data_IF_923169346431
#
_entry.id   IF_923169346431
#
_cell.length_a   1.000
_cell.length_b   1.000
_cell.length_c   1.000
_cell.angle_alpha   90.00
_cell.angle_beta   90.00
_cell.angle_gamma   90.00
#
_symmetry.space_group_name_H-M   'P 1'
#
loop_
_entity.id
_entity.type
_entity.pdbx_description
1 polymer ?
#
# COMPACT_ATOMS: atom_id res chain seq x y z
N UNK A 1 -22.24 2.74 40.00
CA UNK A 1 -21.62 2.10 39.05
C UNK A 1 -21.65 0.90 39.02
N UNK A 2 -21.01 0.08 40.52
CA UNK A 2 -20.99 -1.34 40.44
C UNK A 2 -22.71 -2.03 40.88
N UNK A 3 -23.73 -1.41 40.95
CA UNK A 3 -24.89 -2.12 41.01
C UNK A 3 -25.50 -1.89 39.94
N UNK A 4 -25.45 -0.80 38.98
CA UNK A 4 -26.12 -0.98 37.75
C UNK A 4 -25.40 -2.00 36.70
N UNK A 5 -23.76 -2.16 36.87
CA UNK A 5 -23.35 -3.43 36.03
C UNK A 5 -23.78 -4.75 36.42
N UNK A 6 -24.14 -4.84 37.59
CA UNK A 6 -24.75 -5.96 38.26
C UNK A 6 -25.98 -6.38 37.91
N UNK A 7 -26.85 -5.33 37.75
CA UNK A 7 -28.58 -5.60 37.50
C UNK A 7 -28.64 -5.58 35.72
N UNK A 8 -27.62 -4.65 34.66
CA UNK A 8 -27.84 -5.74 33.62
C UNK A 8 -27.18 -6.77 33.24
N UNK A 9 -25.78 -7.22 33.87
CA UNK A 9 -25.63 -8.35 33.78
C UNK A 9 -26.21 -9.88 33.93
N UNK A 10 -27.32 -9.59 34.96
CA UNK A 10 -28.04 -10.57 35.70
C UNK A 10 -29.58 -10.43 34.53
N UNK A 11 -29.80 -9.50 34.58
CA UNK A 11 -30.67 -9.54 32.96
C UNK A 11 -30.95 -10.01 31.59
N UNK A 12 -29.26 -10.04 31.60
CA UNK A 12 -28.97 -10.42 30.31
C UNK A 12 -28.32 -12.41 30.67
N UNK A 13 -27.98 -12.46 31.50
CA UNK A 13 -27.73 -13.99 32.32
C UNK A 13 -28.93 -14.28 32.19
N UNK A 14 -30.26 -13.84 32.55
CA UNK A 14 -32.20 -14.80 33.00
C UNK A 14 -32.28 -14.68 31.38
N UNK A 15 -32.05 -14.00 30.09
CA UNK A 15 -32.27 -14.12 28.86
C UNK A 15 -31.61 -15.37 28.07
N UNK A 16 -30.43 -15.42 28.61
CA UNK A 16 -28.96 -16.43 28.14
C UNK A 16 -29.56 -18.10 29.03
N UNK A 17 -30.46 -18.28 29.20
CA UNK A 17 -30.89 -19.52 29.57
C UNK A 17 -30.74 -20.42 28.23
N UNK A 18 -30.63 -20.69 27.59
CA UNK A 18 -30.44 -21.03 26.51
C UNK A 18 -28.99 -21.27 25.90
N UNK A 19 -28.10 -21.05 26.45
CA UNK A 19 -26.67 -21.48 26.34
C UNK A 19 -26.32 -20.66 25.02
N UNK A 20 -26.73 -19.52 24.70
CA UNK A 20 -26.36 -18.98 23.50
C UNK A 20 -25.45 -17.55 23.85
N UNK A 21 -24.66 -17.34 22.74
CA UNK A 21 -24.37 -15.96 22.60
C UNK A 21 -24.99 -14.96 21.80
N UNK A 22 -24.68 -13.67 22.56
CA UNK A 22 -25.39 -12.69 22.93
C UNK A 22 -24.64 -11.44 21.60
N UNK A 23 -25.11 -11.01 21.24
CA UNK A 23 -24.63 -9.80 19.86
C UNK A 23 -24.70 -8.15 20.78
N UNK A 24 -23.75 -7.20 20.46
CA UNK A 24 -23.81 -5.74 20.83
C UNK A 24 -25.59 -4.97 20.97
N UNK A 25 -25.99 -5.57 20.09
CA UNK A 25 -27.78 -5.09 19.69
C UNK A 25 -28.26 -5.62 20.93
N UNK A 26 -28.42 -6.84 21.11
CA UNK A 26 -29.10 -7.61 21.91
C UNK A 26 -28.88 -6.64 23.41
N UNK A 27 -28.00 -6.72 23.49
CA UNK A 27 -27.29 -6.06 24.89
C UNK A 27 -27.79 -4.66 24.94
N UNK A 28 -27.33 -3.46 23.77
CA UNK A 28 -28.13 -2.20 24.15
C UNK A 28 -29.53 -2.60 23.83
N UNK A 29 -30.44 -3.27 23.49
CA UNK A 29 -31.72 -3.19 23.88
C UNK A 29 -31.90 -3.60 25.12
N UNK A 30 -31.54 -4.71 26.19
CA UNK A 30 -32.01 -4.68 27.11
C UNK A 30 -31.72 -3.89 28.39
N UNK A 31 -30.20 -3.35 27.82
CA UNK A 31 -29.96 -1.60 28.52
C UNK A 31 -31.30 -0.64 28.27
N UNK A 32 -31.18 -0.33 27.40
CA UNK A 32 -33.23 0.21 26.91
C UNK A 32 -33.91 0.41 28.12
N UNK A 33 -34.37 -1.16 27.74
CA UNK A 33 -35.47 -1.53 28.69
C UNK A 33 -35.10 -1.46 30.75
N UNK A 34 -33.94 -1.91 31.01
CA UNK A 34 -34.02 -0.83 32.12
C UNK A 34 -33.46 0.09 32.61
N UNK A 35 -33.93 1.07 31.74
CA UNK A 35 -33.29 3.07 31.73
C UNK A 35 -32.26 3.02 31.88
N UNK A 36 -31.35 1.94 31.31
CA UNK A 36 -29.25 2.05 31.74
C UNK A 36 -28.86 2.99 30.16
N UNK A 37 -29.48 3.08 29.20
CA UNK A 37 -29.56 3.55 27.92
C UNK A 37 -28.79 5.26 27.75
N UNK A 38 -28.46 6.03 28.51
CA UNK A 38 -28.13 7.37 29.46
C UNK A 38 -26.90 7.03 29.65
N UNK A 39 -26.31 5.64 30.50
CA UNK A 39 -25.10 5.28 31.10
C UNK A 39 -24.17 4.58 29.76
N UNK A 40 -23.63 4.74 29.38
CA UNK A 40 -22.78 3.79 28.19
C UNK A 40 -21.60 3.03 29.06
N UNK A 41 -21.51 3.34 30.45
CA UNK A 41 -20.69 2.75 31.11
C UNK A 41 -21.18 1.06 31.37
N UNK A 42 -22.38 0.60 31.58
CA UNK A 42 -23.21 -0.61 31.87
C UNK A 42 -22.40 -1.65 30.79
N UNK A 43 -23.09 -1.08 29.39
CA UNK A 43 -22.75 -1.70 27.72
C UNK A 43 -21.26 -1.76 27.97
N UNK A 44 -21.10 -0.48 27.79
CA UNK A 44 -19.06 -0.54 27.44
C UNK A 44 -18.34 -1.90 28.68
N UNK A 45 -18.91 -2.33 30.31
CA UNK A 45 -18.73 -2.91 30.93
C UNK A 45 -18.69 -4.65 30.64
N UNK A 46 -20.00 -4.87 29.63
CA UNK A 46 -20.58 -6.30 29.19
C UNK A 46 -19.39 -6.41 28.36
N UNK A 47 -19.66 -5.06 27.15
CA UNK A 47 -18.35 -5.38 25.66
C UNK A 47 -17.26 -5.92 26.32
N UNK A 48 -16.72 -5.03 27.40
CA UNK A 48 -14.84 -5.23 27.98
C UNK A 48 -15.24 -6.81 28.47
N UNK A 49 -15.63 -7.29 29.32
CA UNK A 49 -15.15 -8.06 29.94
C UNK A 49 -15.68 -9.74 29.48
N UNK A 50 -16.76 -9.59 28.83
CA UNK A 50 -17.56 -10.65 28.09
C UNK A 50 -17.29 -11.18 26.53
N UNK A 51 -16.23 -10.30 26.20
CA UNK A 51 -16.33 -10.80 24.18
C UNK A 51 -15.52 -12.12 24.12
N UNK A 52 -16.59 -13.06 23.69
CA UNK A 52 -15.72 -14.38 23.14
C UNK A 52 -15.10 -14.39 21.61
N UNK A 53 -15.99 -13.23 21.20
CA UNK A 53 -15.08 -12.72 19.83
C UNK A 53 -15.77 -11.68 19.08
N UNK A 54 -15.29 -11.06 18.19
CA UNK A 54 -15.82 -9.74 17.19
C UNK A 54 -17.22 -9.47 17.53
N UNK A 55 -17.94 -9.03 18.43
CA UNK A 55 -19.35 -8.43 18.16
C UNK A 55 -19.99 -9.56 18.96
N UNK A 56 -19.53 -10.80 19.58
CA UNK A 56 -20.50 -11.96 20.46
C UNK A 56 -19.82 -11.94 21.95
N UNK A 57 -20.73 -12.26 22.68
CA UNK A 57 -20.80 -11.80 23.81
C UNK A 57 -21.41 -12.99 24.47
N UNK A 58 -20.70 -13.63 25.71
CA UNK A 58 -21.43 -15.14 26.39
C UNK A 58 -21.24 -14.45 27.95
N UNK A 59 -22.30 -14.25 28.40
CA UNK A 59 -22.60 -13.83 30.06
C UNK A 59 -22.57 -14.79 30.90
N UNK A 60 -22.78 -15.79 30.15
CA UNK A 60 -22.53 -17.61 31.26
C UNK A 60 -20.96 -17.28 31.74
N UNK A 61 -20.33 -17.37 31.38
CA UNK A 61 -18.71 -17.23 31.84
C UNK A 61 -18.80 -16.03 32.78
N UNK A 62 -17.73 -16.14 33.74
CA UNK A 62 -16.92 -15.65 34.80
C UNK A 62 -16.32 -14.21 34.22
N UNK A 63 -16.54 -13.20 34.41
CA UNK A 63 -16.33 -11.75 33.89
C UNK A 63 -13.70 -12.27 34.16
N UNK A 64 -13.46 -11.47 32.67
CA UNK A 64 -12.37 -11.93 32.59
C UNK A 64 -12.07 -13.49 32.17
N UNK A 65 -13.03 -14.22 32.28
CA UNK A 65 -12.31 -16.01 31.98
C UNK A 65 -11.95 -15.95 30.66
N UNK A 66 -11.96 -14.92 29.88
CA UNK A 66 -11.32 -15.00 28.52
C UNK A 66 -10.70 -13.82 27.82
N UNK A 67 -9.06 -13.64 28.47
CA UNK A 67 -8.05 -13.01 27.97
C UNK A 67 -8.86 -12.20 26.28
N UNK A 68 -8.58 -10.76 26.67
CA UNK A 68 -8.98 -9.95 25.07
C UNK A 68 -7.75 -10.60 24.68
N UNK A 69 -8.26 -11.57 23.45
CA UNK A 69 -6.92 -11.79 22.66
C UNK A 69 -7.45 -10.82 21.61
N UNK A 70 -6.49 -10.35 20.51
CA UNK A 70 -6.20 -9.71 19.63
C UNK A 70 -6.54 -10.72 18.86
N UNK A 71 -7.00 -11.31 17.60
CA UNK A 71 -7.25 -12.16 16.73
C UNK A 71 -6.92 -12.82 16.70
N UNK A 72 -6.42 -14.30 17.41
CA UNK A 72 -5.40 -15.25 16.73
C UNK A 72 -6.23 -15.80 15.25
N UNK A 73 -4.96 -15.76 14.39
CA UNK A 73 -5.02 -17.00 13.08
C UNK A 73 -5.79 -18.29 13.92
N UNK A 74 -6.82 -18.11 13.15
CA UNK A 74 -7.71 -19.50 13.63
C UNK A 74 -6.57 -20.16 12.68
N UNK A 75 -6.58 -21.32 14.02
CA UNK A 75 -5.72 -22.25 13.96
C UNK A 75 -6.21 -23.27 12.72
N UNK A 76 -5.37 -23.31 11.55
CA UNK A 76 -5.88 -24.07 10.34
C UNK A 76 -6.22 -25.77 11.17
N UNK A 77 -7.23 -26.24 11.25
CA UNK A 77 -8.19 -27.60 11.40
C UNK A 77 -7.76 -28.29 10.65
N UNK A 78 -6.75 -29.12 10.64
CA UNK A 78 -5.90 -30.27 10.12
C UNK A 78 -7.67 -31.10 10.09
N UNK A 79 -8.39 -30.87 8.62
CA UNK A 79 -9.51 -32.01 8.89
C UNK A 79 -9.03 -33.12 8.34
N UNK A 80 -9.21 -34.15 9.37
CA UNK A 80 -9.03 -35.58 9.30
C UNK A 80 -9.58 -36.00 7.70
N UNK A 81 -8.94 -36.32 6.69
CA UNK A 81 -9.27 -36.69 5.48
C UNK A 81 -10.96 -37.11 5.61
N UNK A 82 -11.58 -36.73 4.71
CA UNK A 82 -13.21 -37.25 4.59
C UNK A 82 -13.08 -38.14 3.74
N UNK A 83 -13.78 -39.75 4.49
CA UNK A 83 -13.73 -41.29 4.26
C UNK A 83 -15.20 -40.81 3.02
N UNK A 84 -14.82 -41.28 2.09
CA UNK A 84 -15.44 -41.20 0.88
C UNK A 84 -16.70 -41.52 1.32
N UNK A 85 -17.99 -40.49 -0.19
CA UNK A 85 -19.22 -40.28 -0.08
C UNK A 85 -19.95 -39.14 0.23
N UNK A 86 -19.14 -38.06 -0.04
CA UNK A 86 -19.98 -36.78 0.11
C UNK A 86 -20.35 -36.42 -1.83
N UNK A 87 -22.02 -35.95 -1.97
CA UNK A 87 -22.22 -35.67 -3.42
C UNK A 87 -21.22 -35.12 -4.27
N UNK A 88 -20.66 -34.85 -5.11
CA UNK A 88 -19.87 -33.91 -5.78
C UNK A 88 -20.03 -32.67 -5.75
N UNK A 89 -21.35 -31.99 -5.63
CA UNK A 89 -22.21 -30.63 -5.40
C UNK A 89 -21.16 -30.64 -3.83
N UNK A 90 -21.50 -31.02 -3.10
CA UNK A 90 -20.68 -30.82 -1.91
C UNK A 90 -19.38 -30.50 -1.68
N UNK A 91 -18.86 -31.43 -2.61
CA UNK A 91 -17.30 -30.86 -2.77
C UNK A 91 -16.92 -29.94 -3.78
N UNK A 92 -17.88 -29.78 -4.47
CA UNK A 92 -17.57 -28.51 -5.46
C UNK A 92 -18.05 -27.16 -4.78
N UNK A 93 -18.73 -26.96 -3.62
CA UNK A 93 -19.21 -25.77 -3.03
C UNK A 93 -18.01 -26.08 -1.82
N UNK A 94 -17.38 -26.77 -1.28
CA UNK A 94 -16.54 -26.40 -0.35
C UNK A 94 -14.70 -26.35 -1.38
N UNK A 95 -14.81 -26.61 -2.29
CA UNK A 95 -14.11 -26.27 -3.08
C UNK A 95 -14.04 -24.79 -3.68
N UNK A 96 -15.09 -24.73 -3.85
CA UNK A 96 -15.53 -23.00 -4.21
C UNK A 96 -15.14 -22.28 -3.18
N UNK A 97 -15.21 -22.74 -1.72
CA UNK A 97 -14.80 -22.20 -0.29
C UNK A 97 -13.69 -21.70 -0.34
N UNK A 98 -12.69 -22.97 -0.51
CA UNK A 98 -11.56 -22.79 -0.51
C UNK A 98 -10.80 -21.88 -1.22
N UNK A 99 -11.15 -21.49 -2.40
CA UNK A 99 -10.70 -20.67 -3.39
C UNK A 99 -10.54 -19.39 -2.92
N UNK A 100 -12.04 -19.09 -2.08
CA UNK A 100 -12.52 -17.71 -1.24
C UNK A 100 -11.90 -17.17 -0.52
N UNK A 101 -10.67 -18.23 0.21
CA UNK A 101 -9.98 -17.95 1.65
C UNK A 101 -8.51 -18.03 2.26
N UNK A 102 -7.85 -17.36 1.25
CA UNK A 102 -6.48 -17.52 1.50
C UNK A 102 -6.55 -15.61 2.36
N UNK A 103 -7.11 -15.25 3.50
CA UNK A 103 -7.00 -13.84 4.39
C UNK A 103 -5.36 -14.06 4.49
N UNK A 104 -4.80 -13.16 3.49
CA UNK A 104 -4.02 -12.58 3.23
C UNK A 104 -3.58 -11.20 4.10
N UNK A 105 -2.61 -11.04 5.08
CA UNK A 105 -2.32 -10.06 5.95
C UNK A 105 -1.69 -9.11 5.04
N UNK A 106 -2.67 -7.90 4.31
CA UNK A 106 -2.20 -6.79 3.36
C UNK A 106 -2.29 -5.89 4.25
N UNK A 107 -1.23 -5.93 5.33
CA UNK A 107 -1.07 -4.83 5.65
C UNK A 107 0.81 -4.36 5.77
N UNK A 108 1.43 -3.31 4.99
CA UNK A 108 2.23 -3.29 4.31
C UNK A 108 3.98 -3.47 5.15
N UNK A 109 5.11 -3.90 4.66
CA UNK A 109 6.11 -3.93 5.68
C UNK A 109 6.39 -2.83 6.01
N UNK A 110 7.29 -2.45 7.17
CA UNK A 110 7.75 -1.86 7.79
C UNK A 110 8.85 -1.55 6.88
N UNK A 111 9.86 -0.71 6.52
CA UNK A 111 10.72 -0.34 5.93
C UNK A 111 11.67 0.26 7.18
N UNK A 112 13.06 -0.41 7.74
CA UNK A 112 13.56 0.56 8.80
C UNK A 112 14.04 1.66 8.33
N UNK A 113 14.50 1.68 7.11
CA UNK A 113 15.02 2.91 6.37
C UNK A 113 14.76 4.10 5.59
N UNK A 114 12.99 3.94 6.08
CA UNK A 114 12.46 4.66 5.60
C UNK A 114 12.42 6.35 6.53
N UNK A 115 12.57 7.14 5.93
CA UNK A 115 12.62 8.97 6.37
C UNK A 115 11.10 9.32 6.08
N UNK A 116 10.48 9.81 6.75
CA UNK A 116 9.53 10.47 7.03
C UNK A 116 9.63 11.97 6.35
N UNK A 117 8.77 12.40 5.12
CA UNK A 117 8.60 13.77 4.79
C UNK A 117 7.76 13.81 3.70
N UNK A 118 7.73 15.30 3.34
CA UNK A 118 6.42 16.03 2.75
C UNK A 118 5.12 15.62 3.77
N UNK A 119 4.31 15.09 3.15
CA UNK A 119 2.45 15.16 3.00
C UNK A 119 2.54 13.64 4.11
N UNK A 120 3.70 13.42 5.16
CA UNK A 120 3.65 11.84 5.65
C UNK A 120 2.97 12.10 6.68
N UNK A 121 3.31 13.43 7.30
CA UNK A 121 2.59 13.85 8.83
C UNK A 121 0.55 14.04 8.46
N UNK A 122 0.45 14.65 7.58
CA UNK A 122 -0.97 14.91 7.52
C UNK A 122 -1.67 13.59 6.62
N UNK A 123 -1.36 12.90 6.05
CA UNK A 123 -1.77 11.37 5.19
C UNK A 123 -1.92 10.44 6.49
N UNK A 124 -0.97 10.85 7.41
CA UNK A 124 -0.89 9.65 8.77
C UNK A 124 -1.91 10.41 9.63
N UNK A 125 -2.68 11.33 9.40
CA UNK A 125 -3.98 12.29 10.49
C UNK A 125 -4.77 11.49 9.14
N UNK A 126 -5.05 11.25 7.97
CA UNK A 126 -6.08 10.97 7.44
C UNK A 126 -6.44 9.79 7.80
N UNK A 127 -5.25 9.20 7.38
CA UNK A 127 -5.69 7.48 7.66
C UNK A 127 -5.72 7.42 8.93
N UNK A 128 -5.35 7.56 9.77
CA UNK A 128 -5.73 7.67 11.22
C UNK A 128 -7.33 7.69 11.84
N UNK A 129 -7.74 8.72 11.12
CA UNK A 129 -9.00 9.41 11.15
C UNK A 129 -10.21 8.30 11.00
N UNK A 130 -9.98 7.26 10.00
CA UNK A 130 -10.69 6.09 9.34
C UNK A 130 -12.17 6.86 8.76
N UNK A 131 -11.75 8.25 8.64
CA UNK A 131 -13.30 8.72 7.70
C UNK A 131 -12.71 8.31 6.22
N UNK A 132 -13.43 8.46 5.21
CA UNK A 132 -13.47 8.13 4.09
C UNK A 132 -12.93 9.85 3.46
N UNK A 133 -11.94 9.57 3.14
CA UNK A 133 -11.21 11.16 2.56
C UNK A 133 -10.57 10.68 1.38
N UNK A 134 -10.72 10.70 -0.07
CA UNK A 134 -9.81 10.56 -1.13
C UNK A 134 -9.10 11.83 -1.30
N UNK A 135 -7.84 10.98 -1.67
CA UNK A 135 -6.38 12.05 -1.36
C UNK A 135 -5.97 11.25 -2.68
N UNK A 136 -5.57 12.54 -3.34
CA UNK A 136 -4.46 12.55 -4.81
C UNK A 136 -3.63 13.27 -4.77
N UNK A 137 -2.06 12.03 -4.71
CA UNK A 137 -1.22 13.04 -4.17
C UNK A 137 -0.34 12.80 -6.14
N UNK A 138 0.10 13.63 -6.27
CA UNK A 138 0.77 13.97 -7.46
C UNK A 138 2.29 14.66 -7.12
N UNK A 139 3.08 14.88 -8.42
CA UNK A 139 4.37 14.85 -8.25
C UNK A 139 5.44 13.89 -9.15
N UNK A 140 6.93 14.51 -9.62
CA UNK A 140 7.76 13.77 -9.97
C UNK A 140 8.32 12.20 -9.87
N UNK A 141 8.45 11.35 -10.81
CA UNK A 141 8.83 10.04 -10.33
C UNK A 141 10.10 10.22 -9.58
N UNK A 142 9.94 8.67 -8.53
CA UNK A 142 10.76 8.44 -7.46
C UNK A 142 11.32 9.42 -6.62
N UNK A 143 10.13 10.53 -6.39
CA UNK A 143 10.15 11.00 -5.16
C UNK A 143 9.19 10.32 -4.24
N UNK A 144 8.92 9.17 -3.75
CA UNK A 144 8.61 8.44 -2.70
C UNK A 144 6.94 8.32 -2.50
N UNK A 145 6.11 9.00 -3.37
CA UNK A 145 5.01 8.88 -2.90
C UNK A 145 4.07 7.84 -2.78
N UNK A 146 4.15 6.19 -3.57
CA UNK A 146 3.74 5.15 -3.30
C UNK A 146 4.26 4.92 -2.02
N UNK A 147 5.48 4.71 -1.81
CA UNK A 147 6.08 4.29 -0.44
C UNK A 147 5.53 4.81 0.57
N UNK A 148 5.80 6.32 0.35
CA UNK A 148 4.73 7.08 1.82
C UNK A 148 3.39 6.48 2.07
N UNK A 149 2.78 6.05 1.33
CA UNK A 149 1.23 5.63 1.52
C UNK A 149 1.46 4.45 2.27
N UNK A 150 2.59 3.68 1.48
CA UNK A 150 2.65 1.93 2.17
C UNK A 150 3.13 1.86 3.57
N UNK A 151 4.12 3.18 3.74
CA UNK A 151 4.70 3.64 5.50
C UNK A 151 3.88 3.45 6.36
N UNK A 152 2.84 4.68 5.96
CA UNK A 152 1.66 5.38 6.69
C UNK A 152 0.52 4.15 7.51
N UNK A 153 0.28 3.31 6.06
CA UNK A 153 -0.62 2.14 6.25
C UNK A 153 0.22 1.05 7.17
N UNK A 154 1.50 0.56 6.91
CA UNK A 154 2.69 0.11 7.98
C UNK A 154 2.52 0.50 9.29
N UNK A 155 3.05 2.03 9.45
CA UNK A 155 2.92 2.62 10.53
C UNK A 155 1.53 2.28 11.66
N UNK A 156 0.42 2.46 11.15
CA UNK A 156 -0.81 2.39 11.78
C UNK A 156 -1.37 0.87 12.07
N UNK A 157 -0.61 -0.12 11.37
CA UNK A 157 -1.07 -1.53 11.26
C UNK A 157 -2.55 -1.36 10.52
N UNK A 158 -2.60 -0.87 9.01
CA UNK A 158 -3.95 -0.60 8.16
C UNK A 158 -3.70 -1.50 7.04
N UNK A 159 -4.31 -2.50 6.47
CA UNK A 159 -4.50 -3.12 5.66
C UNK A 159 -4.24 -1.63 4.23
N UNK A 160 -3.71 -2.05 2.81
CA UNK A 160 -3.64 -1.51 2.12
C UNK A 160 -3.18 -2.39 0.62
N UNK A 161 -4.79 -2.03 -0.10
CA UNK A 161 -4.14 -2.73 -1.47
C UNK A 161 -3.84 -2.31 -2.51
N UNK A 162 -2.86 -1.91 -2.86
CA UNK A 162 -2.06 -1.36 -4.05
C UNK A 162 -2.45 -2.12 -5.50
N UNK A 163 -3.18 -1.09 -6.39
CA UNK A 163 -3.39 -1.29 -7.21
C UNK A 163 -2.33 -0.27 -8.51
N UNK A 164 -1.99 -1.25 -9.78
CA UNK A 164 -1.04 -0.88 -10.62
C UNK A 164 -2.05 -0.18 -11.98
N UNK A 165 -2.03 1.33 -12.06
CA UNK A 165 -3.10 1.89 -13.23
C UNK A 165 -2.33 1.91 -14.61
N UNK A 166 -2.94 0.98 -15.63
CA UNK A 166 -2.42 1.42 -17.10
C UNK A 166 -3.93 1.72 -18.07
N UNK A 167 -3.56 2.22 -19.20
CA UNK A 167 -4.33 2.43 -20.08
C UNK A 167 -5.59 1.13 -20.26
N UNK A 168 -4.65 -0.01 -20.04
CA UNK A 168 -5.81 -1.13 -20.11
C UNK A 168 -6.68 -1.31 -18.76
N UNK A 169 -6.17 -1.07 -17.87
CA UNK A 169 -7.09 -1.24 -16.46
C UNK A 169 -8.42 -0.88 -16.85
N UNK A 170 -9.63 -1.71 -16.47
CA UNK A 170 -10.96 -1.91 -16.54
C UNK A 170 -12.01 -2.33 -15.79
N UNK A 171 -13.08 -2.57 -15.66
CA UNK A 171 -13.97 -2.64 -14.54
C UNK A 171 -14.15 -4.22 -14.33
N UNK A 172 -13.54 -5.07 -15.13
CA UNK A 172 -13.45 -6.56 -14.54
C UNK A 172 -11.96 -6.14 -13.70
N UNK A 173 -11.00 -6.07 -14.07
CA UNK A 173 -9.28 -5.49 -13.08
C UNK A 173 -10.15 -4.49 -11.47
N UNK A 174 -10.24 -3.99 -11.79
CA UNK A 174 -10.41 -3.34 -10.39
C UNK A 174 -12.10 -3.56 -9.30
N UNK A 175 -13.07 -4.30 -9.56
CA UNK A 175 -14.61 -4.62 -9.59
C UNK A 175 -14.53 -6.15 -9.56
N UNK A 176 -14.10 -6.78 -10.68
CA UNK A 176 -13.77 -7.89 -10.64
C UNK A 176 -15.14 -8.56 -11.88
N UNK A 177 -14.19 -9.50 -12.74
CA UNK A 177 -14.69 -10.48 -13.75
C UNK A 177 -15.39 -11.91 -13.59
N UNK A 178 -15.39 -12.38 -14.40
CA UNK A 178 -15.60 -13.96 -15.07
C UNK A 178 -14.58 -14.32 -15.25
N UNK A 179 -13.92 -15.36 -14.73
CA UNK A 179 -13.15 -16.41 -15.72
C UNK A 179 -13.42 -17.73 -15.16
N UNK A 180 -12.86 -19.23 -16.37
CA UNK A 180 -12.91 -20.05 -16.17
C UNK A 180 -11.88 -21.18 -15.05
N UNK A 181 -12.52 -21.39 -14.30
CA UNK A 181 -11.89 -22.31 -13.35
C UNK A 181 -12.77 -24.15 -13.67
N UNK A 182 -11.49 -25.20 -13.61
CA UNK A 182 -12.27 -26.16 -14.24
C UNK A 182 -12.93 -26.61 -15.06
N UNK A 183 -13.25 -25.70 -16.47
CA UNK A 183 -14.33 -25.61 -17.16
C UNK A 183 -15.90 -25.04 -16.80
N UNK A 184 -15.85 -24.38 -15.10
CA UNK A 184 -17.01 -23.58 -14.81
C UNK A 184 -16.40 -22.19 -15.42
N UNK A 185 -17.54 -21.13 -15.03
CA UNK A 185 -17.56 -19.53 -14.92
C UNK A 185 -18.09 -19.48 -13.95
N UNK A 186 -16.39 -18.95 -13.05
CA UNK A 186 -16.30 -18.25 -11.42
C UNK A 186 -16.41 -17.03 -11.41
N UNK A 187 -17.25 -16.16 -10.82
CA UNK A 187 -17.01 -14.76 -11.03
C UNK A 187 -15.67 -14.48 -9.67
N UNK A 188 -14.78 -13.72 -10.15
CA UNK A 188 -13.36 -13.43 -9.34
C UNK A 188 -13.56 -11.90 -8.71
N UNK A 189 -13.75 -11.76 -7.43
CA UNK A 189 -13.68 -10.65 -6.68
C UNK A 189 -12.34 -9.25 -7.11
N UNK A 190 -12.20 -8.16 -7.60
CA UNK A 190 -11.61 -7.28 -7.96
C UNK A 190 -11.06 -6.54 -6.72
N UNK A 191 -9.82 -5.88 -6.72
CA UNK A 191 -9.20 -5.45 -5.67
C UNK A 191 -9.85 -4.60 -5.03
N UNK A 192 -11.05 -3.29 -5.71
CA UNK A 192 -11.72 -2.53 -4.97
C UNK A 192 -12.94 -2.89 -4.42
N UNK A 193 -13.53 -4.02 -4.85
CA UNK A 193 -14.43 -4.45 -3.76
C UNK A 193 -13.75 -5.06 -2.61
N UNK A 194 -12.75 -5.65 -2.69
CA UNK A 194 -12.05 -6.55 -1.56
C UNK A 194 -11.36 -5.19 -0.80
N UNK A 195 -10.82 -4.06 -1.08
CA UNK A 195 -10.63 -3.20 -0.15
C UNK A 195 -11.92 -2.66 0.85
N UNK A 196 -13.24 -2.22 -0.06
CA UNK A 196 -14.58 -2.24 0.29
C UNK A 196 -14.68 -2.73 1.82
N UNK A 197 -14.55 -4.27 1.02
CA UNK A 197 -14.93 -4.96 2.45
C UNK A 197 -14.60 -4.96 3.78
N UNK A 198 -13.21 -5.08 3.29
CA UNK A 198 -12.26 -4.86 4.56
C UNK A 198 -12.03 -3.59 5.40
N UNK A 199 -12.34 -2.52 4.86
CA UNK A 199 -12.23 -1.11 5.48
C UNK A 199 -10.49 -0.83 5.17
N UNK A 200 -10.09 -1.56 4.29
CA UNK A 200 -8.55 -1.10 3.80
C UNK A 200 -8.43 0.06 2.88
N UNK A 201 -7.28 0.53 2.94
CA UNK A 201 -6.84 1.67 1.96
C UNK A 201 -6.36 1.11 0.79
N UNK A 202 -7.24 1.61 -0.20
CA UNK A 202 -7.49 1.10 -1.74
C UNK A 202 -6.06 2.49 -2.30
N UNK A 203 -4.37 2.15 -2.98
CA UNK A 203 -4.14 2.71 -3.24
C UNK A 203 -4.27 2.59 -4.97
N UNK A 204 -4.84 3.41 -5.46
CA UNK A 204 -4.63 3.46 -7.16
C UNK A 204 -3.31 4.45 -7.49
N UNK A 205 -2.48 3.15 -8.02
CA UNK A 205 -1.01 3.76 -8.20
C UNK A 205 -0.61 4.11 -10.03
N UNK A 206 -0.23 5.31 -10.14
CA UNK A 206 -0.01 5.68 -11.42
C UNK A 206 -1.27 5.96 -12.21
N UNK A 207 -2.48 6.69 -11.59
CA UNK A 207 -3.82 6.57 -12.17
C UNK A 207 -3.68 7.62 -13.33
N UNK A 208 -2.89 8.74 -13.47
CA UNK A 208 -3.05 9.17 -14.90
C UNK A 208 -2.49 8.55 -15.76
N UNK A 209 -2.10 7.07 -15.84
CA UNK A 209 -1.69 5.89 -16.93
C UNK A 209 -3.22 5.47 -17.32
N UNK A 210 -4.60 5.79 -16.44
CA UNK A 210 -6.26 5.06 -16.64
C UNK A 210 -6.48 5.93 -17.47
N UNK A 211 -7.45 5.41 -18.57
CA UNK A 211 -8.21 5.73 -19.37
C UNK A 211 -10.05 5.64 -18.96
N UNK A 212 -10.85 6.51 -19.46
CA UNK A 212 -12.20 6.57 -18.77
C UNK A 212 -12.96 5.34 -18.35
N UNK A 213 -12.12 4.28 -18.80
CA UNK A 213 -12.75 3.07 -18.11
C UNK A 213 -12.43 3.28 -16.39
N UNK A 214 -12.26 4.41 -15.72
CA UNK A 214 -11.99 4.48 -14.74
C UNK A 214 -12.99 4.72 -13.85
N UNK A 215 -14.06 5.13 -14.76
CA UNK A 215 -15.52 5.76 -14.17
C UNK A 215 -16.39 4.56 -13.18
N UNK A 216 -16.15 3.66 -13.74
CA UNK A 216 -17.15 1.89 -12.99
C UNK A 216 -16.01 2.71 -11.55
N UNK A 217 -15.37 3.65 -10.80
CA UNK A 217 -15.43 4.12 -9.39
C UNK A 217 -16.10 4.88 -9.15
N UNK A 218 -16.71 5.76 -9.87
CA UNK A 218 -17.08 7.06 -9.83
C UNK A 218 -18.27 7.03 -8.03
N UNK A 219 -19.21 5.88 -7.94
CA UNK A 219 -19.68 5.78 -6.83
C UNK A 219 -19.35 5.59 -5.32
N UNK A 220 -17.83 5.53 -5.59
CA UNK A 220 -17.18 4.36 -4.73
C UNK A 220 -16.19 5.68 -4.47
N UNK A 221 -16.00 5.88 -5.49
CA UNK A 221 -14.96 7.63 -4.85
C UNK A 221 -16.18 8.49 -4.21
N UNK A 222 -17.37 8.25 -3.93
CA UNK A 222 -17.92 9.13 -3.09
C UNK A 222 -18.63 8.62 -2.08
N UNK A 223 -17.65 7.03 -1.63
CA UNK A 223 -18.36 6.68 -0.48
C UNK A 223 -19.37 5.78 -0.46
N UNK A 224 -19.94 5.76 -1.50
CA UNK A 224 -21.69 5.54 -1.72
C UNK A 224 -20.82 3.71 -1.94
N UNK A 225 -22.27 2.93 -1.40
CA UNK A 225 -22.73 1.48 -1.83
C UNK A 225 -22.73 1.09 -3.58
N UNK A 226 -21.57 0.44 -3.76
CA UNK A 226 -21.33 -0.08 -5.53
C UNK A 226 -22.51 -1.76 -5.53
N UNK A 227 -23.68 -1.26 -6.79
CA UNK A 227 -24.37 -2.82 -6.89
C UNK A 227 -23.25 -2.90 -7.99
N UNK A 228 -22.75 -4.19 -7.44
CA UNK A 228 -22.17 -5.55 -8.75
C UNK A 228 -23.10 -6.16 -9.60
N UNK A 229 -23.00 -5.41 -10.90
CA UNK A 229 -24.20 -5.89 -12.07
C UNK A 229 -23.94 -7.47 -12.36
N UNK A 230 -22.53 -8.07 -12.00
CA UNK A 230 -22.33 -9.80 -11.91
C UNK A 230 -22.62 -10.82 -11.47
N UNK A 231 -22.80 -10.36 -10.07
CA UNK A 231 -23.61 -10.71 -9.04
C UNK A 231 -24.78 -10.29 -8.43
N UNK A 232 -25.34 -8.97 -8.48
CA UNK A 232 -26.66 -9.02 -8.60
C UNK A 232 -26.05 -8.27 -6.52
N UNK A 233 -24.94 -8.23 -6.06
CA UNK A 233 -24.58 -8.01 -5.04
C UNK A 233 -24.76 -6.54 -4.63
N UNK A 234 -24.81 -5.94 -3.29
CA UNK A 234 -24.82 -4.32 -3.43
C UNK A 234 -23.63 -4.87 -1.96
N UNK A 235 -22.40 -3.47 -2.62
CA UNK A 235 -21.49 -3.61 -1.36
C UNK A 235 -20.99 -2.31 -1.08
N UNK A 236 -21.30 -2.16 0.45
CA UNK A 236 -21.21 -1.56 1.18
C UNK A 236 -19.52 -1.41 1.72
N UNK A 237 -18.78 -0.03 1.52
CA UNK A 237 -17.23 0.46 2.53
C UNK A 237 -17.87 0.19 3.83
N UNK A 238 -16.89 -1.06 4.03
CA UNK A 238 -16.70 -1.13 5.73
C UNK A 238 -15.92 0.11 6.32
N UNK A 239 -16.16 0.85 7.50
CA UNK A 239 -15.23 1.33 8.18
C UNK A 239 -13.76 1.44 8.01
N UNK A 240 -13.26 2.49 7.73
CA UNK A 240 -11.83 2.65 7.41
C UNK A 240 -11.84 2.53 5.91
N UNK A 241 -12.32 1.97 5.22
CA UNK A 241 -12.06 2.06 4.02
C UNK A 241 -11.75 3.95 3.53
N UNK A 242 -10.73 3.62 2.53
CA UNK A 242 -10.37 5.01 1.80
C UNK A 242 -9.70 4.45 0.45
N UNK A 243 -9.29 6.16 -0.12
CA UNK A 243 -9.00 5.89 -1.66
C UNK A 243 -7.78 6.88 -1.54
N UNK A 244 -6.51 6.16 -2.04
CA UNK A 244 -5.18 7.04 -2.13
C UNK A 244 -4.63 7.10 -3.23
N UNK A 245 -4.97 8.13 -4.41
CA UNK A 245 -4.23 7.80 -5.44
C UNK A 245 -2.78 8.62 -5.59
N UNK A 246 -1.91 7.82 -6.54
CA UNK A 246 -0.81 8.73 -7.17
C UNK A 246 -0.65 8.44 -8.46
N UNK A 247 -0.01 9.68 -8.93
CA UNK A 247 0.48 9.96 -10.22
C UNK A 247 1.35 11.19 -10.41
N UNK A 248 1.84 11.27 -11.48
CA UNK A 248 3.20 11.72 -11.93
C UNK A 248 2.85 13.04 -12.36
N UNK A 249 1.48 13.45 -12.53
CA UNK A 249 0.76 14.71 -13.18
C UNK A 249 -0.07 15.33 -13.12
N UNK A 250 -1.13 15.89 -12.68
CA UNK A 250 -2.22 16.48 -11.88
C UNK A 250 -3.45 15.85 -12.40
N UNK A 251 -3.25 14.70 -13.27
CA UNK A 251 -4.85 14.65 -14.18
C UNK A 251 -4.43 15.44 -15.31
N UNK A 252 -4.29 16.24 -16.33
CA UNK A 252 -4.08 16.90 -17.13
C UNK A 252 -3.49 16.72 -17.91
N UNK A 253 -2.62 15.78 -18.12
CA UNK A 253 -2.04 15.19 -19.30
C UNK A 253 -0.29 15.61 -19.12
N UNK A 254 0.04 15.30 -20.12
CA UNK A 254 1.77 16.12 -20.31
C UNK A 254 1.60 16.77 -21.50
N UNK A 255 1.35 18.43 -21.11
CA UNK A 255 1.65 19.42 -22.16
C UNK A 255 2.84 19.92 -22.64
N UNK A 256 4.05 19.26 -22.02
CA UNK A 256 5.19 19.69 -22.32
C UNK A 256 6.26 18.14 -22.61
N UNK A 257 5.35 17.11 -23.16
CA UNK A 257 5.64 15.67 -23.44
C UNK A 257 6.53 14.52 -22.67
N UNK A 258 6.73 15.96 -21.45
CA UNK A 258 7.70 14.80 -20.60
C UNK A 258 7.31 13.36 -19.96
N UNK A 259 5.73 13.18 -19.91
CA UNK A 259 4.75 12.11 -19.51
C UNK A 259 4.24 11.74 -20.40
N UNK A 260 4.90 10.91 -22.03
CA UNK A 260 4.33 10.80 -22.57
C UNK A 260 3.00 9.27 -22.70
N UNK A 261 2.99 8.80 -21.03
CA UNK A 261 1.90 8.05 -20.89
C UNK A 261 1.10 8.78 -19.89
N UNK A 262 1.11 9.49 -19.72
CA UNK A 262 -0.25 10.89 -18.86
C UNK A 262 -1.33 10.77 -19.98
N UNK A 263 -2.40 10.25 -19.09
CA UNK A 263 -3.73 10.90 -19.81
C UNK A 263 -4.30 12.15 -19.38
N UNK A 264 -5.07 12.61 -19.88
CA UNK A 264 -5.91 13.76 -19.63
C UNK A 264 -7.34 12.69 -18.39
N UNK A 265 -7.40 12.72 -17.28
CA UNK A 265 -8.37 12.67 -16.58
C UNK A 265 -9.49 13.45 -16.51
N UNK A 266 -10.98 12.90 -16.56
CA UNK A 266 -12.07 13.57 -16.56
C UNK A 266 -11.98 14.56 -15.50
N UNK A 267 -12.25 15.28 -15.25
CA UNK A 267 -13.03 16.98 -14.06
C UNK A 267 -13.83 16.27 -13.28
N UNK A 268 -14.68 16.04 -13.89
CA UNK A 268 -16.11 15.12 -12.49
C UNK A 268 -15.06 13.84 -11.32
N UNK A 269 -14.01 13.28 -12.51
CA UNK A 269 -13.36 12.54 -11.76
C UNK A 269 -12.08 12.47 -10.85
N UNK A 270 -12.08 13.74 -10.84
CA UNK A 270 -10.91 14.58 -10.23
C UNK A 270 -11.28 15.08 -8.84
N UNK A 271 -12.80 15.96 -9.60
CA UNK A 271 -13.20 16.29 -8.30
C UNK A 271 -14.08 15.90 -7.06
N UNK A 272 -13.60 14.35 -7.50
CA UNK A 272 -13.78 13.47 -6.35
C UNK A 272 -13.08 13.09 -5.19
N UNK A 273 -11.84 13.58 -5.57
CA UNK A 273 -11.12 13.70 -4.37
C UNK A 273 -11.09 15.04 -3.88
N UNK A 274 -11.14 14.72 -1.98
CA UNK A 274 -11.41 15.76 -1.61
C UNK A 274 -9.90 16.99 -1.10
N UNK A 275 -8.83 16.20 -1.54
CA UNK A 275 -8.00 16.88 -1.46
C UNK A 275 -6.69 16.71 -2.67
N UNK A 276 -5.72 17.53 -3.24
CA UNK A 276 -4.85 17.30 -4.28
C UNK A 276 -3.74 17.47 -3.51
N UNK A 277 -2.60 17.05 -3.28
CA UNK A 277 -1.66 17.29 -3.02
C UNK A 277 -0.28 17.11 -3.80
N UNK A 278 0.41 18.04 -3.80
CA UNK A 278 2.01 17.92 -4.82
C UNK A 278 3.07 17.57 -3.72
N UNK A 279 3.48 16.47 -4.19
CA UNK A 279 4.57 15.50 -3.49
C UNK A 279 6.17 16.14 -4.36
N UNK A 280 6.54 16.87 -3.44
CA UNK A 280 8.61 17.49 -3.98
C UNK A 280 9.06 16.38 -3.17
N UNK A 281 10.49 16.35 -4.01
CA UNK A 281 11.39 15.49 -3.18
C UNK A 281 12.09 16.00 -1.93
N UNK A 282 12.81 15.04 -1.17
CA UNK A 282 12.94 15.52 0.16
C UNK A 282 14.34 16.53 0.32
N UNK A 283 14.13 17.27 1.46
CA UNK A 283 15.51 17.93 1.44
C UNK A 283 16.12 17.54 1.22
N UNK A 284 17.37 18.39 1.02
CA UNK A 284 19.19 17.94 1.04
C UNK A 284 18.95 16.96 2.51
N UNK A 285 18.71 17.35 3.66
CA UNK A 285 18.62 17.00 4.79
C UNK A 285 18.39 15.44 5.31
N UNK A 286 16.77 15.43 4.66
CA UNK A 286 16.43 14.39 4.34
C UNK A 286 16.73 13.36 3.57
N UNK A 287 17.03 13.58 2.38
CA UNK A 287 17.68 12.55 1.40
C UNK A 287 18.95 11.98 1.94
N UNK A 288 20.18 12.77 2.36
CA UNK A 288 21.13 12.34 2.67
C UNK A 288 20.84 10.95 4.01
N UNK A 289 20.20 11.28 4.69
CA UNK A 289 19.81 10.23 5.11
C UNK A 289 18.52 8.78 4.92
N UNK A 290 18.02 9.35 3.81
CA UNK A 290 17.93 7.90 2.83
C UNK A 290 18.95 7.20 2.35
N UNK A 291 19.67 8.20 1.42
CA UNK A 291 21.34 7.56 0.67
C UNK A 291 22.01 6.58 1.90
N UNK A 292 22.29 7.62 3.58
CA UNK A 292 22.92 6.73 4.02
C UNK A 292 22.20 5.53 4.78
N UNK A 293 20.76 5.62 4.87
CA UNK A 293 20.00 4.17 5.46
C UNK A 293 20.40 3.06 4.30
N UNK A 294 19.86 3.53 3.38
CA UNK A 294 20.47 2.61 2.40
C UNK A 294 21.93 2.24 2.12
N UNK A 295 22.73 2.60 2.23
CA UNK A 295 24.23 2.94 2.38
C UNK A 295 24.60 1.70 3.55
N UNK A 296 24.01 1.79 4.61
CA UNK A 296 23.64 0.62 5.55
C UNK A 296 23.40 -0.30 5.68
N UNK A 297 22.01 -0.66 4.94
CA UNK A 297 21.93 -1.57 4.54
C UNK A 297 22.55 -2.71 3.70
N UNK A 298 23.42 -1.92 2.70
CA UNK A 298 24.53 -2.51 1.57
C UNK A 298 25.60 -2.55 2.12
N UNK A 299 26.06 -2.49 3.14
CA UNK A 299 27.10 -2.41 4.26
C UNK A 299 28.31 -1.53 3.25
N UNK A 300 27.96 -0.39 2.88
CA UNK A 300 28.79 0.66 1.86
C UNK A 300 29.00 2.05 2.58
N UNK A 301 29.19 2.31 3.75
CA UNK A 301 28.45 3.52 4.11
C UNK A 301 29.71 4.45 4.15
N UNK A 302 29.57 5.56 2.85
CA UNK A 302 30.15 6.54 2.69
C UNK A 302 29.28 7.81 2.92
N UNK A 303 29.53 8.86 4.19
CA UNK A 303 29.47 9.84 4.63
C UNK A 303 29.72 10.86 3.64
N UNK A 304 30.67 11.18 2.91
CA UNK A 304 31.13 12.13 1.66
C UNK A 304 30.70 12.11 0.81
N UNK A 305 30.63 10.73 -0.02
CA UNK A 305 29.71 10.03 -0.92
C UNK A 305 28.32 10.23 -0.94
N UNK A 306 27.74 10.40 0.12
CA UNK A 306 26.19 10.53 0.55
C UNK A 306 25.66 12.16 0.31
N UNK A 307 26.45 13.01 0.67
CA UNK A 307 26.22 14.54 0.74
C UNK A 307 26.88 14.68 -0.82
N UNK A 308 28.29 14.46 -2.03
CA UNK A 308 28.10 14.43 -2.89
C UNK A 308 26.99 14.44 -3.85
N UNK A 309 26.73 12.99 -3.55
CA UNK A 309 25.38 12.29 -4.29
C UNK A 309 24.47 13.66 -4.01
N UNK A 310 23.89 13.58 -2.81
CA UNK A 310 22.67 14.57 -2.99
C UNK A 310 22.79 16.16 -3.03
N UNK A 311 23.98 16.73 -3.18
CA UNK A 311 24.27 18.04 -3.68
C UNK A 311 24.18 17.93 -5.32
N UNK A 312 24.86 16.77 -5.82
CA UNK A 312 24.66 16.73 -7.33
C UNK A 312 23.12 16.41 -8.08
N UNK A 313 22.35 15.97 -7.38
CA UNK A 313 20.77 15.59 -7.62
C UNK A 313 20.48 17.11 -7.41
N UNK A 314 20.25 17.81 -6.25
CA UNK A 314 19.65 19.04 -5.82
C UNK A 314 20.27 20.20 -7.15
N UNK A 315 21.55 19.95 -7.73
CA UNK A 315 21.94 20.81 -8.68
C UNK A 315 21.28 20.64 -9.73
N UNK A 316 21.36 19.48 -10.20
CA UNK A 316 20.49 18.76 -11.79
C UNK A 316 18.46 19.33 -11.66
N UNK A 317 18.36 18.89 -10.52
CA UNK A 317 17.01 19.68 -10.05
C UNK A 317 16.60 20.66 -10.38
N UNK A 318 17.25 21.27 -9.63
CA UNK A 318 17.63 22.86 -9.99
C UNK A 318 17.30 23.12 -11.43
N UNK A 319 18.37 22.97 -11.86
CA UNK A 319 18.35 23.19 -13.24
C UNK A 319 17.03 22.65 -14.37
N UNK A 320 16.76 21.49 -14.18
CA UNK A 320 15.27 20.95 -14.48
C UNK A 320 14.09 21.89 -13.93
N UNK A 321 14.34 22.39 -12.82
CA UNK A 321 12.79 23.55 -12.69
C UNK A 321 13.02 24.59 -13.47
N UNK A 322 14.54 25.13 -13.70
CA UNK A 322 14.27 26.44 -14.58
C UNK A 322 14.19 26.34 -16.07
N UNK A 323 13.63 24.87 -16.63
CA UNK A 323 13.99 24.05 -17.63
C UNK A 323 15.20 24.22 -18.43
N UNK A 324 16.12 24.34 -18.00
CA UNK A 324 17.29 24.13 -19.00
C UNK A 324 17.66 22.95 -19.64
N UNK A 325 17.50 21.64 -18.96
CA UNK A 325 17.51 20.26 -19.11
C UNK A 325 15.89 19.50 -18.86
N UNK A 326 15.64 19.08 -19.64
CA UNK A 326 14.29 17.59 -19.61
C UNK A 326 14.63 16.66 -18.62
N UNK A 327 16.00 16.35 -18.45
CA UNK A 327 16.45 14.86 -17.60
C UNK A 327 16.71 15.53 -15.86
N UNK A 328 16.24 14.51 -15.05
CA UNK A 328 16.09 14.60 -13.49
C UNK A 328 17.21 13.18 -13.12
N UNK A 329 17.32 13.78 -12.14
CA UNK A 329 17.98 12.63 -10.74
C UNK A 329 17.23 12.23 -9.68
N UNK A 330 16.27 11.30 -9.61
CA UNK A 330 15.73 11.16 -8.79
C UNK A 330 16.04 10.22 -7.07
N UNK A 331 15.24 10.58 -6.02
CA UNK A 331 16.18 9.71 -4.93
C UNK A 331 16.13 8.36 -5.63
N UNK A 332 15.52 7.70 -6.08
CA UNK A 332 15.02 6.16 -6.56
C UNK A 332 16.35 6.13 -7.17
N UNK A 333 17.07 7.04 -8.64
CA UNK A 333 18.03 7.15 -9.10
C UNK A 333 19.64 6.69 -7.82
N UNK A 334 19.54 7.63 -6.89
CA UNK A 334 20.54 7.91 -5.66
C UNK A 334 20.39 6.52 -5.17
N UNK A 335 19.57 5.66 -4.61
CA UNK A 335 19.48 4.29 -4.57
C UNK A 335 19.84 3.53 -5.08
N UNK A 336 19.68 3.46 -6.58
CA UNK A 336 20.21 2.56 -7.77
C UNK A 336 21.94 2.28 -7.22
N UNK A 337 22.27 4.30 -7.32
CA UNK A 337 23.69 4.26 -7.61
C UNK A 337 24.68 3.97 -6.06
N UNK A 338 23.69 3.76 -4.97
CA UNK A 338 24.18 3.11 -4.07
C UNK A 338 24.33 1.75 -4.12
N UNK A 339 23.67 1.07 -4.95
CA UNK A 339 23.40 -0.07 -5.21
C UNK A 339 24.74 -0.62 -5.56
N UNK A 340 24.60 0.05 -6.94
CA UNK A 340 26.13 -0.13 -7.78
C UNK A 340 27.16 0.43 -7.22
N UNK A 341 27.04 1.07 -5.75
CA UNK A 341 28.45 1.27 -5.14
C UNK A 341 28.61 0.14 -4.68
N UNK A 342 27.92 -0.91 -4.05
CA UNK A 342 28.07 -1.86 -3.41
C UNK A 342 28.38 -2.91 -3.71
N UNK A 343 28.10 -3.15 -5.17
CA UNK A 343 28.09 -3.98 -6.21
C UNK A 343 30.07 -4.27 -6.69
N UNK A 344 30.16 -2.47 -6.96
CA UNK A 344 31.18 -2.52 -7.92
C UNK A 344 31.94 -1.80 -7.02
N UNK A 345 32.19 -1.34 -5.90
CA UNK A 345 33.60 -0.50 -5.08
C UNK A 345 33.58 0.76 -5.76
N UNK A 346 33.21 1.20 -7.07
CA UNK A 346 33.87 2.59 -7.48
C UNK A 346 32.43 3.42 -7.55
N UNK A 347 32.85 4.69 -7.44
CA UNK A 347 32.16 5.43 -7.52
C UNK A 347 31.42 6.22 -8.70
N UNK A 348 32.49 6.55 -9.59
CA UNK A 348 32.20 6.81 -10.86
C UNK A 348 31.29 5.91 -12.12
N UNK A 349 32.39 4.58 -11.71
CA UNK A 349 31.05 3.35 -12.36
C UNK A 349 29.83 3.17 -11.83
N UNK A 350 29.73 3.19 -10.39
CA UNK A 350 28.08 3.36 -10.05
C UNK A 350 27.48 4.39 -10.89
N UNK A 351 27.74 5.68 -11.10
CA UNK A 351 27.15 6.54 -11.47
C UNK A 351 26.82 6.86 -12.75
N UNK A 352 28.39 6.39 -13.33
CA UNK A 352 27.80 5.91 -15.13
C UNK A 352 27.02 4.94 -15.26
N UNK A 353 26.76 3.79 -14.54
CA UNK A 353 26.08 2.98 -15.02
C UNK A 353 24.31 3.25 -14.73
N UNK A 354 24.30 4.10 -13.95
CA UNK A 354 22.68 4.63 -13.59
C UNK A 354 22.74 5.52 -14.18
N UNK A 355 23.42 6.51 -15.04
CA UNK A 355 23.00 7.29 -16.05
C UNK A 355 23.04 7.28 -17.47
N UNK A 356 23.48 6.02 -17.64
CA UNK A 356 23.95 5.56 -19.27
C UNK A 356 22.32 5.59 -19.75
N UNK A 357 21.06 5.46 -19.19
CA UNK A 357 19.92 5.86 -19.66
C UNK A 357 19.51 6.81 -20.48
N UNK A 358 20.79 8.09 -20.36
CA UNK A 358 19.89 9.27 -20.85
C UNK A 358 20.85 9.44 -22.07
N UNK A 359 20.81 10.46 -23.11
CA UNK A 359 21.52 10.62 -24.23
C UNK A 359 22.79 11.23 -23.72
N UNK A 360 23.80 10.63 -24.61
CA UNK A 360 25.00 11.28 -24.50
C UNK A 360 25.70 12.56 -24.21
N UNK A 361 24.53 13.47 -24.71
CA UNK A 361 25.09 14.61 -23.74
C UNK A 361 24.78 14.90 -22.42
N UNK A 362 23.82 14.46 -21.99
CA UNK A 362 23.12 14.92 -20.91
C UNK A 362 23.72 13.80 -19.83
N UNK A 363 24.17 12.99 -20.56
CA UNK A 363 25.17 11.54 -19.61
C UNK A 363 26.49 11.74 -19.37
N UNK A 364 26.81 13.12 -20.52
CA UNK A 364 28.28 13.41 -20.30
C UNK A 364 27.91 14.68 -19.34
N UNK A 365 27.28 15.65 -19.00
CA UNK A 365 27.08 17.03 -18.31
C UNK A 365 27.10 16.35 -17.24
N UNK A 366 26.08 15.60 -17.13
CA UNK A 366 25.65 14.67 -15.42
C UNK A 366 27.37 14.19 -15.05
N UNK A 367 27.92 13.34 -15.94
CA UNK A 367 29.18 13.50 -15.27
C UNK A 367 30.14 14.12 -14.72
N UNK A 368 30.45 15.05 -15.60
CA UNK A 368 31.50 16.44 -15.38
C UNK A 368 30.82 17.50 -14.77
N UNK A 369 29.77 17.49 -14.58
CA UNK A 369 29.09 17.65 -12.88
C UNK A 369 29.19 17.05 -11.81
N UNK A 370 29.38 15.79 -11.75
CA UNK A 370 29.35 15.27 -10.88
C UNK A 370 31.24 15.06 -9.81
N UNK A 371 31.83 15.22 -11.27
CA UNK A 371 33.29 15.51 -10.70
C UNK A 371 33.63 16.91 -10.02
N UNK A 372 33.18 17.72 -10.25
CA UNK A 372 33.07 19.18 -9.63
C UNK A 372 32.55 19.23 -8.14
N UNK A 373 31.36 18.43 -8.44
CA UNK A 373 31.13 17.67 -6.60
C UNK A 373 31.81 17.20 -5.87
N UNK A 374 32.84 16.28 -6.54
CA UNK A 374 33.73 15.27 -5.56
C UNK A 374 35.45 15.48 -6.25
N UNK A 375 35.96 16.22 -6.17
CA UNK A 375 37.39 16.37 -6.06
C UNK A 375 38.35 15.27 -6.00
N UNK A 376 37.66 13.95 -5.26
CA UNK A 376 38.31 12.78 -5.24
C UNK A 376 38.47 11.72 -6.03
N UNK A 377 37.30 12.19 -7.21
CA UNK A 377 36.91 11.29 -8.12
C UNK A 377 37.10 12.38 -9.87
N UNK A 378 37.89 11.43 -10.74
CA UNK A 378 38.01 11.58 -11.93
C UNK A 378 36.90 10.99 -12.86
N UNK A 379 36.89 11.48 -14.40
CA UNK A 379 35.96 11.21 -15.63
C UNK A 379 36.47 9.67 -15.54
N UNK A 380 36.02 8.84 -16.02
CA UNK A 380 36.53 7.12 -16.40
C UNK A 380 36.77 7.38 -17.64
N UNK A 381 38.22 6.83 -17.81
CA UNK A 381 39.01 6.50 -18.93
C UNK A 381 38.57 6.52 -19.92
N UNK A 382 38.07 6.78 -21.06
CA UNK A 382 37.48 6.15 -22.58
C UNK A 382 38.12 5.16 -23.52
N UNK A 383 38.03 4.34 -23.23
CA UNK A 383 38.73 3.50 -23.67
C UNK A 383 38.65 3.07 -25.12
N UNK A 384 39.41 3.88 -25.95
CA UNK A 384 39.34 4.11 -27.40
C UNK A 384 39.13 2.96 -27.77
N UNK A 385 38.31 1.81 -27.68
CA UNK A 385 38.00 1.29 -28.82
C UNK A 385 39.34 -0.42 -28.89
N UNK A 386 39.39 -1.31 -28.23
CA UNK A 386 40.18 -2.55 -28.16
C UNK A 386 39.60 -3.67 -27.17
N UNK A 387 38.52 -4.16 -27.69
CA UNK A 387 38.08 -5.64 -27.29
C UNK A 387 39.39 -6.61 -27.36
N UNK A 388 40.42 -6.69 -26.43
CA UNK A 388 40.87 -7.60 -26.37
C UNK A 388 40.05 -8.95 -26.17
N UNK A 389 39.06 -9.16 -26.50
CA UNK A 389 38.83 -10.63 -26.33
C UNK A 389 40.20 -11.46 -26.00
N UNK A 390 40.95 -11.99 -23.99
CA UNK A 390 41.69 -12.40 -23.99
C UNK A 390 40.34 -14.13 -23.92
N UNK A 391 40.70 -15.04 -24.77
CA UNK A 391 40.18 -16.04 -24.51
C UNK A 391 40.81 -16.74 -23.54
N UNK A 392 40.40 -16.98 -22.27
CA UNK A 392 40.55 -17.63 -21.35
C UNK A 392 39.48 -18.33 -20.36
N UNK A 393 38.86 -19.26 -20.97
CA UNK A 393 37.93 -20.11 -20.50
C UNK A 393 38.57 -21.27 -20.29
N UNK A 394 39.14 -21.51 -19.06
CA UNK A 394 39.77 -23.06 -18.97
C UNK A 394 37.93 -23.75 -18.62
N UNK A 395 38.49 -24.84 -18.77
CA UNK A 395 37.06 -25.98 -18.23
C UNK A 395 36.96 -26.00 -16.74
N UNK A 396 36.55 -26.08 -15.86
CA UNK A 396 36.32 -26.45 -14.70
C UNK A 396 34.84 -26.26 -14.01
N UNK A 397 33.69 -26.98 -14.20
CA UNK A 397 33.02 -27.53 -13.01
C UNK A 397 31.80 -26.61 -13.00
N UNK A 398 30.69 -26.84 -13.24
CA UNK A 398 29.45 -26.50 -12.67
C UNK A 398 28.97 -27.44 -11.43
N UNK A 399 28.57 -27.10 -10.90
CA UNK A 399 27.41 -27.75 -9.89
C UNK A 399 26.31 -27.34 -10.01
N UNK A 400 25.06 -28.09 -9.82
CA UNK A 400 23.81 -27.81 -10.18
C UNK A 400 23.05 -27.07 -9.30
#
# INVERSE_FOLDING_TARGET
MYELNSELLSALQAIDTAGGTLNRKQISDVAVSLGLAKQGSAVGYIVGNYAVARGVYDVSLPANSVPAQAPKPIAVIQSKQPTQDLPQEAARVLTQAKLSVTIENLIPPTDSTYVPFGFFKDLTRIVKSGMFYPTFISGLSGNGKTMMVEQVCAKLGREALRVNISIETDEDDLIGGNTLVDGNVVYREGPVLTAMKRGAVLVLDEIDRGSNKLMCLQAIMEGKPYYNKKTGEIVSPEPGFNIIATANTKGRGSDDGKFMGAQILDEAFLERFAITVEQEYPSAAQEKKIVLGKMRVADCIDDTFATNLVTWAEVIRKTFYEGAIDELISTRRLEHIVKAFSVFGDKMKAIELCVNRFDTDTKQAFLDLYTKVDDEVSMPETDDGGIKITEDFGPESAPF
#
